data_IF_438556199831
#
_entry.id   IF_438556199831
#
_cell.length_a   1.000
_cell.length_b   1.000
_cell.length_c   1.000
_cell.angle_alpha   90.00
_cell.angle_beta   90.00
_cell.angle_gamma   90.00
#
_symmetry.space_group_name_H-M   'P 1'
#
loop_
_entity.id
_entity.type
_entity.pdbx_description
1 polymer ?
#
# COMPACT_ATOMS: atom_id res chain seq x y z
N UNK A 1 1.85 -28.02 18.21
CA UNK A 1 2.44 -28.34 16.87
C UNK A 1 1.86 -26.44 16.05
N UNK A 2 0.29 -25.86 16.43
CA UNK A 2 0.41 -24.89 15.48
C UNK A 2 1.01 -23.51 15.62
N UNK A 3 1.54 -23.54 17.22
CA UNK A 3 2.52 -22.32 17.28
C UNK A 3 3.85 -22.11 17.30
N UNK A 4 4.62 -23.68 16.47
CA UNK A 4 5.71 -23.69 15.79
C UNK A 4 6.29 -23.37 14.59
N UNK A 5 4.84 -23.88 13.88
CA UNK A 5 5.03 -23.16 12.51
C UNK A 5 5.35 -21.97 11.80
N UNK A 6 4.58 -21.02 12.62
CA UNK A 6 4.18 -19.52 12.14
C UNK A 6 5.85 -18.85 12.63
N UNK A 7 6.49 -19.48 13.81
CA UNK A 7 7.44 -19.41 14.46
C UNK A 7 8.59 -20.05 13.35
N UNK A 8 8.83 -20.82 13.10
CA UNK A 8 9.55 -21.71 12.07
C UNK A 8 9.69 -20.59 11.05
N UNK A 9 8.32 -20.14 10.53
CA UNK A 9 8.34 -19.43 8.85
C UNK A 9 8.65 -17.74 9.52
N UNK A 10 8.32 -17.81 10.42
CA UNK A 10 8.48 -16.04 11.11
C UNK A 10 10.18 -16.18 11.03
N UNK A 11 11.03 -17.06 11.36
CA UNK A 11 12.59 -17.16 11.28
C UNK A 11 13.09 -17.53 10.27
N UNK A 12 11.83 -17.87 9.19
CA UNK A 12 12.63 -18.13 8.10
C UNK A 12 13.31 -16.98 7.10
N UNK A 13 11.90 -16.13 7.12
CA UNK A 13 12.26 -15.04 6.68
C UNK A 13 12.41 -13.74 7.56
N UNK A 14 12.71 -14.01 8.29
CA UNK A 14 13.35 -13.11 9.50
C UNK A 14 15.05 -12.72 8.89
N UNK A 15 16.04 -13.37 8.05
CA UNK A 15 16.96 -12.50 6.75
C UNK A 15 16.75 -11.58 6.18
N UNK A 16 15.62 -11.45 5.48
CA UNK A 16 14.77 -11.15 4.74
C UNK A 16 14.06 -9.49 5.67
N UNK A 17 13.79 -9.90 6.27
CA UNK A 17 12.88 -8.74 7.25
C UNK A 17 13.92 -7.99 7.73
N UNK A 18 14.78 -8.65 7.83
CA UNK A 18 16.24 -7.84 8.80
C UNK A 18 16.79 -6.70 7.84
N UNK A 19 17.09 -7.45 6.89
CA UNK A 19 17.60 -6.40 5.24
C UNK A 19 16.67 -5.52 5.32
N UNK A 20 15.24 -5.51 5.43
CA UNK A 20 14.34 -4.40 4.99
C UNK A 20 14.23 -3.28 6.29
N UNK A 21 14.32 -3.69 7.29
CA UNK A 21 14.06 -3.01 8.89
C UNK A 21 15.83 -1.99 9.29
N UNK A 22 17.18 -2.85 9.02
CA UNK A 22 18.10 -1.83 8.89
C UNK A 22 17.72 -0.96 7.93
N UNK A 23 16.92 -0.75 6.98
CA UNK A 23 17.21 0.41 6.41
C UNK A 23 17.14 1.77 7.01
N UNK A 24 18.25 2.84 6.94
CA UNK A 24 18.26 4.41 7.54
C UNK A 24 17.34 4.80 7.93
N UNK A 25 15.95 4.86 7.28
CA UNK A 25 14.65 5.32 7.41
C UNK A 25 13.86 4.86 8.69
N UNK A 26 14.16 3.40 8.36
CA UNK A 26 12.83 2.92 9.58
C UNK A 26 13.74 2.71 11.09
N UNK A 27 14.94 2.47 11.10
CA UNK A 27 15.78 2.73 12.02
C UNK A 27 15.63 4.02 12.87
N UNK A 28 16.01 5.07 12.36
CA UNK A 28 15.79 6.73 12.43
C UNK A 28 14.42 6.87 13.12
N UNK A 29 13.73 6.43 12.36
CA UNK A 29 11.96 6.46 12.50
C UNK A 29 11.48 5.81 13.68
N UNK A 30 12.34 4.53 13.82
CA UNK A 30 11.88 3.90 15.14
C UNK A 30 12.62 4.77 16.59
N UNK A 31 13.76 5.05 16.38
CA UNK A 31 14.53 5.85 17.31
C UNK A 31 13.48 7.24 17.73
N UNK A 32 13.08 8.01 16.43
CA UNK A 32 12.22 9.25 16.61
C UNK A 32 10.97 8.67 17.34
N UNK A 33 10.44 7.69 17.05
CA UNK A 33 8.67 7.33 17.91
C UNK A 33 9.60 7.04 19.08
N UNK A 34 10.55 6.43 19.52
CA UNK A 34 10.50 6.37 20.95
C UNK A 34 11.35 7.38 21.72
N UNK A 35 11.73 8.36 20.95
CA UNK A 35 12.67 9.57 21.50
C UNK A 35 11.83 9.97 22.93
N UNK A 36 10.12 10.11 23.45
CA UNK A 36 9.90 10.21 24.46
C UNK A 36 10.30 9.80 25.63
N UNK A 37 9.74 8.34 24.91
CA UNK A 37 9.94 6.99 25.86
C UNK A 37 11.08 6.97 26.50
N UNK A 38 11.91 7.17 25.73
CA UNK A 38 13.25 6.99 25.74
C UNK A 38 14.09 8.50 27.15
N UNK A 39 13.47 9.63 26.94
CA UNK A 39 13.97 10.88 27.60
C UNK A 39 13.70 10.78 28.79
N UNK A 40 12.58 10.16 29.14
CA UNK A 40 11.67 9.95 30.52
C UNK A 40 12.04 9.16 31.30
N UNK A 41 12.77 7.73 30.96
CA UNK A 41 13.23 6.65 31.16
C UNK A 41 14.43 6.12 31.83
N UNK A 42 15.51 7.46 30.68
CA UNK A 42 16.61 7.11 30.86
C UNK A 42 17.04 7.81 32.55
N UNK A 43 18.20 7.51 33.14
CA UNK A 43 18.55 8.00 34.47
C UNK A 43 19.02 9.36 33.83
N UNK A 44 19.28 10.37 34.96
CA UNK A 44 20.19 11.63 34.59
C UNK A 44 19.48 12.29 33.60
N UNK A 45 19.45 11.95 32.73
CA UNK A 45 18.17 12.93 31.83
C UNK A 45 16.76 13.13 32.50
N UNK A 46 16.40 11.97 32.80
CA UNK A 46 14.94 12.63 33.43
C UNK A 46 14.62 13.17 34.80
N UNK A 47 15.83 12.94 35.67
CA UNK A 47 16.32 14.00 36.93
C UNK A 47 16.27 15.41 36.73
N UNK A 48 16.65 15.90 35.39
CA UNK A 48 16.73 16.98 35.11
C UNK A 48 15.54 17.74 34.29
N UNK A 49 14.16 16.89 34.55
CA UNK A 49 13.04 17.33 33.57
C UNK A 49 12.07 18.21 34.96
N UNK A 50 11.56 19.07 34.32
CA UNK A 50 10.47 19.74 35.23
C UNK A 50 9.20 18.71 35.15
N UNK A 51 9.03 18.16 36.27
CA UNK A 51 7.60 17.68 37.14
C UNK A 51 6.88 18.35 37.21
N UNK A 52 5.78 18.00 36.22
CA UNK A 52 3.87 18.65 36.85
C UNK A 52 3.18 17.61 38.01
N UNK A 53 4.05 16.64 38.37
CA UNK A 53 3.77 15.82 39.15
C UNK A 53 3.82 15.99 40.97
N UNK A 54 2.30 15.64 41.29
CA UNK A 54 2.89 16.01 43.17
C UNK A 54 3.77 14.90 43.94
N UNK A 55 4.27 14.02 43.30
CA UNK A 55 5.13 13.23 43.93
C UNK A 55 7.03 13.74 43.53
N UNK A 56 6.73 14.53 42.93
CA UNK A 56 8.17 15.67 42.35
C UNK A 56 8.68 14.61 41.33
N UNK A 57 8.46 12.79 41.09
CA UNK A 57 9.27 12.42 40.56
C UNK A 57 9.10 12.54 38.72
N UNK A 58 9.96 12.89 37.95
CA UNK A 58 10.50 13.46 36.92
C UNK A 58 10.57 12.34 35.90
N UNK A 59 10.96 11.21 36.16
CA UNK A 59 10.97 9.65 35.29
C UNK A 59 9.85 8.69 35.37
N UNK A 60 8.95 9.33 35.76
CA UNK A 60 7.36 8.70 35.59
C UNK A 60 6.09 9.28 35.01
N UNK A 61 5.79 9.16 33.99
CA UNK A 61 4.47 9.34 33.82
C UNK A 61 3.10 10.15 33.86
N UNK A 62 3.17 11.39 33.39
CA UNK A 62 1.75 12.30 33.98
C UNK A 62 0.40 11.65 33.45
N UNK A 63 -0.81 11.34 33.73
CA UNK A 63 -1.64 10.69 33.60
C UNK A 63 -2.09 11.24 32.44
N UNK A 64 -1.83 12.55 31.94
CA UNK A 64 -2.23 13.56 30.90
C UNK A 64 -1.38 12.98 29.90
N UNK A 65 -0.53 12.70 30.07
CA UNK A 65 0.93 11.83 29.31
C UNK A 65 0.35 10.34 29.06
N UNK A 66 -0.40 9.67 29.80
CA UNK A 66 -1.02 8.47 29.55
C UNK A 66 -2.22 8.34 28.39
N UNK A 67 -2.70 9.30 28.88
CA UNK A 67 -4.20 9.72 28.33
C UNK A 67 -4.07 10.01 26.55
N UNK A 68 -2.81 10.68 26.03
CA UNK A 68 -2.10 11.07 24.85
C UNK A 68 -1.41 9.68 24.18
N UNK A 69 -0.99 9.10 25.24
CA UNK A 69 -0.45 7.23 24.60
C UNK A 69 -1.58 6.93 24.05
N UNK A 70 -2.55 6.71 25.55
CA UNK A 70 -3.78 5.60 25.25
C UNK A 70 -4.26 6.21 23.52
N UNK A 71 -5.02 7.60 23.54
CA UNK A 71 -5.25 8.33 22.17
C UNK A 71 -4.57 7.49 21.60
N UNK A 72 -3.29 7.64 21.21
CA UNK A 72 -2.17 7.26 20.31
C UNK A 72 -2.30 6.14 19.34
N UNK A 73 -2.63 4.71 21.01
CA UNK A 73 -2.98 3.55 20.86
C UNK A 73 -4.29 3.13 19.90
N UNK A 74 -5.40 4.02 20.00
CA UNK A 74 -6.44 3.84 19.74
C UNK A 74 -6.49 4.41 18.21
N UNK A 75 -6.41 5.55 18.03
CA UNK A 75 -5.58 6.19 16.46
C UNK A 75 -4.72 5.50 15.55
N UNK A 76 -3.98 4.49 16.27
CA UNK A 76 -3.10 3.73 15.36
C UNK A 76 -3.89 1.91 14.81
N UNK A 77 -4.45 2.00 16.01
CA UNK A 77 -5.53 1.07 15.80
C UNK A 77 -6.57 1.00 14.58
N UNK A 78 -7.24 2.28 14.85
CA UNK A 78 -8.47 2.39 14.06
C UNK A 78 -8.03 2.69 12.81
N UNK A 79 -6.84 2.96 12.39
CA UNK A 79 -5.87 3.58 10.89
C UNK A 79 -5.58 2.42 10.30
N UNK A 80 -5.01 1.35 11.23
CA UNK A 80 -4.16 0.54 10.33
C UNK A 80 -5.06 -0.79 10.43
N UNK A 81 -6.29 -1.07 10.92
CA UNK A 81 -7.76 -2.01 10.41
C UNK A 81 -7.43 -1.57 8.77
N UNK A 82 -7.36 -0.74 8.23
CA UNK A 82 -7.41 -0.23 6.95
C UNK A 82 -6.02 -0.95 6.20
N UNK A 83 -4.78 -1.07 7.11
CA UNK A 83 -3.28 -1.10 6.13
C UNK A 83 -3.58 -2.40 5.78
N UNK A 84 -3.29 -3.02 3.82
CA UNK A 84 -3.01 -4.41 3.81
C UNK A 84 -1.67 -4.90 3.86
N UNK A 85 -0.55 -3.75 3.73
CA UNK A 85 0.53 -3.94 3.93
C UNK A 85 1.19 -3.77 5.14
N UNK A 86 2.17 -4.53 5.34
CA UNK A 86 3.21 -4.33 6.85
C UNK A 86 3.72 -3.03 6.44
N UNK A 87 4.40 -2.78 5.62
CA UNK A 87 4.82 -1.63 5.06
C UNK A 87 3.91 -0.14 5.22
N UNK A 88 2.46 -0.23 5.48
CA UNK A 88 1.45 0.57 5.60
C UNK A 88 1.19 0.73 7.10
N UNK A 89 0.94 -0.60 7.83
CA UNK A 89 1.20 -0.79 9.02
C UNK A 89 1.92 0.25 10.00
N UNK A 90 3.77 -0.02 9.81
CA UNK A 90 4.80 0.23 10.35
C UNK A 90 4.63 2.09 9.68
N UNK A 91 4.49 2.63 8.53
CA UNK A 91 4.84 4.04 8.12
C UNK A 91 3.89 4.77 9.07
N UNK A 92 2.31 4.14 9.40
CA UNK A 92 0.94 4.77 10.15
C UNK A 92 1.81 4.91 11.50
N UNK A 93 2.86 3.12 12.16
CA UNK A 93 2.61 4.17 13.56
C UNK A 93 3.75 4.57 13.91
N UNK A 94 4.76 5.01 13.09
CA UNK A 94 5.86 5.65 13.01
C UNK A 94 5.36 6.99 12.58
N UNK A 95 4.42 7.35 11.76
CA UNK A 95 4.21 8.81 11.50
C UNK A 95 3.07 9.49 12.83
N UNK A 96 2.09 8.63 13.23
CA UNK A 96 1.23 9.12 14.54
C UNK A 96 2.58 8.90 15.72
N UNK A 97 3.07 7.84 16.07
CA UNK A 97 4.12 8.22 16.90
C UNK A 97 4.34 9.32 17.24
N UNK A 98 5.32 9.73 16.09
CA UNK A 98 6.08 11.27 15.81
C UNK A 98 5.00 12.14 15.87
N UNK A 99 3.97 12.35 15.72
CA UNK A 99 2.91 13.16 15.64
C UNK A 99 2.36 13.21 17.14
N UNK A 100 2.52 12.35 18.08
CA UNK A 100 2.80 12.30 19.15
C UNK A 100 3.78 12.66 20.30
N UNK A 101 4.95 12.31 20.04
CA UNK A 101 5.93 12.83 20.59
C UNK A 101 5.89 14.04 20.86
N UNK A 102 5.68 15.10 18.99
CA UNK A 102 6.09 16.60 19.16
C UNK A 102 5.13 16.86 20.18
N UNK A 103 3.33 16.45 20.29
CA UNK A 103 2.38 16.82 21.48
C UNK A 103 3.08 16.66 22.69
N UNK A 104 3.28 16.01 23.44
CA UNK A 104 4.41 15.26 24.76
C UNK A 104 5.28 15.94 24.72
N UNK A 105 6.55 16.17 24.07
CA UNK A 105 7.47 16.84 24.56
C UNK A 105 7.09 18.98 24.42
N UNK A 106 6.28 19.12 23.27
CA UNK A 106 5.59 20.49 23.65
C UNK A 106 5.30 21.00 24.69
N UNK A 107 4.37 19.77 25.59
CA UNK A 107 3.60 19.64 26.93
C UNK A 107 4.80 19.85 27.93
N UNK A 108 5.73 18.90 27.89
CA UNK A 108 7.10 18.79 28.71
C UNK A 108 7.98 20.25 28.51
N UNK A 109 8.45 20.65 27.44
CA UNK A 109 9.13 22.01 27.97
C UNK A 109 9.31 22.54 26.11
N UNK A 110 8.47 23.70 26.23
CA UNK A 110 8.55 24.14 24.58
C UNK A 110 10.04 24.06 23.99
N UNK A 111 11.00 24.22 24.97
CA UNK A 111 12.33 24.09 24.09
C UNK A 111 12.57 22.68 23.19
N UNK A 112 11.93 21.71 23.99
CA UNK A 112 12.18 20.39 23.97
C UNK A 112 11.11 20.22 22.99
N UNK A 113 9.88 20.42 22.48
CA UNK A 113 8.95 19.96 21.63
C UNK A 113 9.31 21.46 20.29
N UNK A 114 10.58 22.28 20.16
CA UNK A 114 10.74 22.77 19.07
C UNK A 114 11.60 22.03 18.33
N UNK A 115 12.81 21.61 19.26
CA UNK A 115 14.09 20.77 18.80
C UNK A 115 13.13 19.44 18.22
N UNK A 116 12.32 18.77 18.97
CA UNK A 116 12.16 17.52 18.22
C UNK A 116 11.27 17.75 16.99
N UNK A 117 10.35 18.62 17.03
CA UNK A 117 9.76 19.18 15.32
C UNK A 117 10.94 19.35 14.27
N UNK A 118 11.86 20.03 15.10
CA UNK A 118 12.79 20.49 13.87
C UNK A 118 13.77 19.63 13.54
N UNK A 119 13.92 18.15 14.08
CA UNK A 119 14.16 17.08 14.18
C UNK A 119 13.34 16.40 13.23
N UNK A 120 12.21 16.38 13.51
CA UNK A 120 11.33 15.84 12.56
C UNK A 120 11.28 16.08 11.14
N UNK A 121 11.43 17.54 10.98
CA UNK A 121 11.49 18.64 9.31
C UNK A 121 12.70 17.67 9.03
N UNK A 122 14.20 17.72 9.67
CA UNK A 122 15.37 17.28 8.97
C UNK A 122 14.92 16.00 8.87
N UNK A 123 14.21 15.31 9.14
CA UNK A 123 14.58 13.71 8.88
C UNK A 123 13.60 13.47 7.78
N UNK A 124 12.30 14.37 7.69
CA UNK A 124 11.71 14.08 5.75
C UNK A 124 12.06 14.96 5.09
N UNK A 125 13.21 15.78 5.40
CA UNK A 125 13.69 16.19 3.86
C UNK A 125 14.89 15.07 3.71
N UNK A 126 15.76 14.34 4.63
CA UNK A 126 16.91 14.15 4.39
C UNK A 126 16.69 12.31 4.16
N UNK A 127 15.65 11.69 4.69
CA UNK A 127 15.13 10.28 5.12
C UNK A 127 13.98 10.36 4.09
N UNK A 128 13.84 10.00 2.73
CA UNK A 128 12.63 9.43 2.27
C UNK A 128 12.15 7.64 2.54
N UNK A 129 11.07 7.64 2.55
CA UNK A 129 10.45 6.35 3.07
C UNK A 129 11.37 5.24 1.85
N UNK A 130 11.62 4.44 1.49
CA UNK A 130 12.24 2.81 0.75
C UNK A 130 11.08 2.89 -0.61
N UNK A 131 11.53 3.25 -1.92
CA UNK A 131 10.23 2.55 -3.03
C UNK A 131 10.58 1.42 -2.42
N UNK A 132 9.62 0.61 -3.40
CA UNK A 132 9.69 -0.79 -4.10
C UNK A 132 10.58 -1.03 -5.15
N UNK A 133 11.59 -2.29 -4.55
CA UNK A 133 12.62 -1.97 -5.91
C UNK A 133 12.74 -4.31 -6.35
N UNK A 134 11.57 -4.70 -5.89
CA UNK A 134 11.47 -6.10 -6.10
C UNK A 134 11.42 -6.27 -7.89
N UNK A 135 11.33 -7.40 -8.05
CA UNK A 135 10.89 -8.19 -9.76
C UNK A 135 9.85 -7.45 -9.99
N UNK A 136 9.90 -6.73 -11.63
CA UNK A 136 8.36 -6.14 -11.54
C UNK A 136 8.49 -6.23 -13.07
N UNK A 137 7.57 -6.34 -13.86
CA UNK A 137 7.73 -6.58 -15.36
C UNK A 137 6.52 -5.61 -15.72
N UNK A 138 6.56 -3.86 -15.60
CA UNK A 138 6.00 -2.79 -15.57
C UNK A 138 6.73 -1.56 -16.80
N UNK A 139 5.98 -1.64 -17.42
CA UNK A 139 7.02 -0.26 -18.67
C UNK A 139 6.55 0.79 -17.90
N UNK A 140 7.23 1.89 -18.02
CA UNK A 140 7.50 2.91 -17.57
C UNK A 140 6.82 3.92 -18.47
N UNK A 141 6.24 5.14 -18.53
CA UNK A 141 4.92 5.70 -19.50
C UNK A 141 5.97 7.31 -18.83
N UNK A 142 6.48 8.13 -20.25
CA UNK A 142 6.69 9.44 -19.96
C UNK A 142 5.48 10.04 -20.71
N UNK A 143 5.41 11.21 -19.93
CA UNK A 143 4.35 12.31 -21.03
C UNK A 143 4.51 12.06 -22.65
N UNK A 144 5.64 12.06 -23.35
CA UNK A 144 5.69 11.88 -24.78
C UNK A 144 5.05 10.35 -24.78
N UNK A 145 5.28 9.85 -24.38
CA UNK A 145 5.46 8.23 -24.99
C UNK A 145 4.23 7.54 -24.40
N UNK A 146 3.62 7.74 -23.25
CA UNK A 146 2.25 7.15 -23.53
C UNK A 146 1.12 7.16 -24.39
N UNK A 147 0.86 8.16 -25.21
CA UNK A 147 0.19 8.17 -26.01
C UNK A 147 0.41 7.00 -27.52
N UNK A 148 1.60 7.14 -27.75
CA UNK A 148 2.27 6.41 -29.07
C UNK A 148 2.20 5.07 -28.92
N UNK A 149 2.58 4.53 -26.97
CA UNK A 149 2.34 3.00 -27.02
C UNK A 149 1.02 2.54 -26.67
N UNK A 150 0.02 3.19 -26.20
CA UNK A 150 -1.25 3.02 -25.71
C UNK A 150 -2.06 2.90 -27.24
N UNK A 151 -1.34 3.79 -28.74
CA UNK A 151 -1.92 2.70 -30.21
C UNK A 151 -1.31 2.29 -30.81
N UNK A 152 -0.23 1.95 -30.48
CA UNK A 152 0.97 0.78 -31.26
C UNK A 152 0.70 0.18 -31.52
N UNK A 153 -0.14 -0.60 -30.90
CA UNK A 153 -0.53 -2.19 -31.07
C UNK A 153 -2.33 -1.71 -30.11
N UNK A 154 -3.15 -1.72 -31.02
CA UNK A 154 -4.73 -1.80 -30.13
C UNK A 154 -5.07 -3.13 -30.29
N UNK A 155 -4.33 -4.19 -30.49
CA UNK A 155 -4.84 -5.58 -29.70
C UNK A 155 -4.00 -5.87 -28.40
N UNK A 156 -3.36 -5.19 -27.91
CA UNK A 156 -2.22 -5.18 -26.37
C UNK A 156 -3.25 -4.66 -25.97
N UNK A 157 -4.25 -5.32 -24.36
CA UNK A 157 -5.01 -4.43 -23.37
C UNK A 157 -3.61 -4.00 -22.38
N UNK A 158 -3.82 -3.08 -21.97
CA UNK A 158 -2.87 -2.18 -20.89
C UNK A 158 -3.15 -2.18 -19.85
N UNK A 159 -3.03 -2.24 -18.50
CA UNK A 159 -3.41 -1.83 -17.23
C UNK A 159 -1.93 -0.54 -17.05
N UNK A 160 -2.66 0.42 -16.71
CA UNK A 160 -1.72 1.40 -16.23
C UNK A 160 -2.01 2.00 -14.80
N UNK A 161 -1.51 2.05 -14.00
CA UNK A 161 -0.97 2.63 -12.71
C UNK A 161 -0.43 4.40 -13.00
N UNK A 162 -1.86 5.46 -12.66
CA UNK A 162 -1.66 6.68 -12.44
C UNK A 162 -1.03 6.99 -11.13
N UNK A 163 0.27 7.22 -10.83
CA UNK A 163 0.89 7.52 -9.43
C UNK A 163 1.50 8.66 -9.05
N UNK A 164 2.04 8.42 -7.85
CA UNK A 164 2.83 9.85 -7.49
C UNK A 164 3.81 9.63 -6.61
N UNK A 165 5.11 9.82 -6.55
CA UNK A 165 6.23 9.67 -6.01
C UNK A 165 5.92 9.82 -4.23
N UNK A 166 5.36 10.94 -3.95
CA UNK A 166 4.75 11.70 -2.86
C UNK A 166 3.45 10.94 -1.67
N UNK A 167 2.93 9.96 -2.79
CA UNK A 167 1.46 9.74 -1.93
C UNK A 167 1.91 7.89 -1.48
N UNK A 168 1.45 8.14 -0.02
CA UNK A 168 1.90 7.08 0.41
C UNK A 168 1.00 6.14 0.37
N UNK A 169 -0.46 5.90 -0.14
CA UNK A 169 -1.00 4.87 -0.60
C UNK A 169 -0.50 4.12 -2.11
N UNK A 170 0.11 5.15 -2.97
CA UNK A 170 1.15 4.39 -4.21
C UNK A 170 1.90 3.87 -3.93
N UNK A 171 2.88 4.42 -2.86
CA UNK A 171 3.92 3.18 -1.90
C UNK A 171 3.85 1.85 -1.79
N UNK A 172 2.54 1.84 -1.05
CA UNK A 172 1.76 0.71 -0.40
C UNK A 172 1.35 -0.26 -1.34
N UNK A 173 1.20 0.04 -2.34
CA UNK A 173 0.14 -0.30 -3.55
C UNK A 173 1.16 -0.85 -4.41
N UNK A 174 2.35 -0.16 -4.39
CA UNK A 174 3.24 -0.90 -5.35
C UNK A 174 3.60 -2.22 -5.71
N UNK A 175 3.95 -3.06 -4.41
CA UNK A 175 4.46 -4.20 -4.35
C UNK A 175 2.59 -5.32 -5.06
N UNK A 176 1.58 -4.77 -4.53
CA UNK A 176 0.64 -5.57 -5.38
C UNK A 176 0.63 -5.33 -6.65
N UNK A 177 0.74 -4.24 -6.86
CA UNK A 177 1.11 -4.00 -8.54
C UNK A 177 2.17 -4.75 -9.16
N UNK A 178 3.26 -5.05 -8.59
CA UNK A 178 4.33 -5.98 -9.32
C UNK A 178 4.11 -7.44 -9.39
N UNK A 179 3.68 -7.83 -8.13
CA UNK A 179 3.32 -9.00 -8.08
C UNK A 179 2.45 -9.32 -8.98
N UNK A 180 1.33 -8.67 -9.49
CA UNK A 180 0.05 -8.62 -10.58
C UNK A 180 0.93 -8.46 -11.86
N UNK A 181 2.03 -7.40 -12.19
CA UNK A 181 2.57 -7.37 -13.47
C UNK A 181 3.57 -8.82 -13.69
N UNK A 182 4.02 -10.02 -12.40
CA UNK A 182 4.60 -10.86 -13.02
C UNK A 182 3.49 -11.96 -13.30
N UNK A 183 2.45 -11.97 -12.70
CA UNK A 183 1.51 -12.93 -12.49
C UNK A 183 0.98 -12.96 -14.26
N UNK A 184 0.41 -11.90 -14.60
CA UNK A 184 -0.30 -11.99 -16.01
C UNK A 184 -0.11 -11.07 -16.87
N UNK A 185 1.29 -10.84 -16.93
CA UNK A 185 2.04 -10.09 -18.24
C UNK A 185 2.25 -11.08 -19.21
N UNK A 186 1.71 -11.00 -20.71
CA UNK A 186 1.83 -11.64 -21.33
C UNK A 186 1.99 -10.62 -22.45
N UNK A 187 1.72 -11.33 -24.25
CA UNK A 187 2.10 -10.72 -25.42
C UNK A 187 0.92 -9.64 -25.46
N UNK A 188 -0.76 -10.25 -25.09
CA UNK A 188 -1.12 -9.53 -25.14
C UNK A 188 -2.50 -8.47 -23.92
N UNK A 189 -1.32 -8.70 -22.46
CA UNK A 189 -2.11 -7.82 -21.64
C UNK A 189 -0.42 -7.59 -20.77
N UNK A 190 -0.60 -6.52 -21.02
CA UNK A 190 0.83 -5.86 -20.27
C UNK A 190 0.17 -4.46 -19.12
N UNK A 191 1.37 -4.10 -18.34
CA UNK A 191 1.55 -3.66 -17.14
C UNK A 191 2.62 -2.08 -17.47
N UNK A 192 1.60 -1.11 -16.91
CA UNK A 192 2.70 -0.11 -16.84
C UNK A 192 1.93 0.78 -15.88
N UNK A 193 3.26 1.91 -15.44
CA UNK A 193 3.47 3.19 -14.80
C UNK A 193 3.47 4.36 -15.33
N UNK A 194 2.48 5.40 -15.14
CA UNK A 194 2.88 7.17 -15.21
C UNK A 194 2.91 7.82 -13.81
N UNK A 195 4.19 8.52 -13.73
CA UNK A 195 4.31 9.63 -12.93
C UNK A 195 3.63 10.73 -12.78
N UNK A 196 2.14 10.91 -12.51
CA UNK A 196 1.50 12.08 -12.52
C UNK A 196 1.92 13.06 -11.51
N UNK A 197 2.47 13.05 -10.67
CA UNK A 197 3.17 14.13 -9.79
C UNK A 197 4.06 14.94 -10.40
N UNK A 198 5.12 13.98 -11.45
CA UNK A 198 6.04 14.77 -12.55
C UNK A 198 5.35 14.86 -13.38
N UNK A 199 4.40 14.69 -14.46
CA UNK A 199 3.56 14.91 -15.96
C UNK A 199 1.90 15.28 -15.03
N UNK A 200 2.64 16.63 -14.77
CA UNK A 200 1.50 17.26 -14.69
C UNK A 200 0.01 17.12 -15.85
N UNK A 201 0.84 17.33 -16.98
CA UNK A 201 -0.08 17.20 -18.68
C UNK A 201 -0.70 15.98 -18.30
N UNK A 202 -0.21 15.26 -18.20
CA UNK A 202 -0.78 13.36 -18.09
C UNK A 202 -1.93 13.37 -17.33
N UNK A 203 -1.96 14.01 -15.95
CA UNK A 203 -2.90 14.27 -14.75
C UNK A 203 -4.18 15.19 -15.65
N UNK A 204 -3.82 15.97 -16.12
CA UNK A 204 -5.14 16.72 -17.12
C UNK A 204 -5.38 15.91 -18.18
N UNK A 205 -4.95 15.34 -18.88
CA UNK A 205 -5.31 14.81 -19.88
C UNK A 205 -6.15 13.61 -19.79
N UNK A 206 -5.76 13.06 -18.67
CA UNK A 206 -6.49 11.68 -18.06
C UNK A 206 -7.60 12.03 -17.12
N UNK A 207 -7.54 13.42 -16.41
CA UNK A 207 -8.53 13.89 -15.37
C UNK A 207 -8.35 12.91 -14.52
N UNK A 208 -7.25 12.49 -14.00
CA UNK A 208 -6.26 11.98 -12.48
C UNK A 208 -5.60 13.45 -11.98
N UNK A 209 -6.78 13.78 -10.64
CA UNK A 209 -6.31 14.59 -9.56
C UNK A 209 -5.38 14.07 -8.94
N UNK A 210 -4.36 14.47 -8.88
CA UNK A 210 -2.90 14.64 -7.69
C UNK A 210 -3.29 15.26 -6.44
N UNK A 211 -4.65 15.96 -6.37
CA UNK A 211 -4.77 16.18 -5.09
C UNK A 211 -5.04 15.49 -4.28
N UNK A 212 -4.41 15.77 -2.86
CA UNK A 212 -4.68 14.81 -1.59
C UNK A 212 -6.34 14.58 -1.08
N UNK A 213 -7.15 15.82 -0.98
CA UNK A 213 -8.04 15.80 -1.10
C UNK A 213 -8.85 15.30 -2.21
N UNK A 214 -8.57 14.97 -3.67
CA UNK A 214 -9.49 14.09 -3.93
C UNK A 214 -9.69 12.19 -4.45
N UNK A 215 -8.18 12.16 -3.45
CA UNK A 215 -8.14 11.16 -3.33
C UNK A 215 -7.58 9.84 -4.44
N UNK A 216 -8.02 10.16 -5.44
CA UNK A 216 -7.83 9.53 -6.62
C UNK A 216 -6.44 8.93 -7.39
N UNK A 217 -5.42 8.88 -6.18
CA UNK A 217 -4.49 8.20 -6.64
C UNK A 217 -3.90 7.21 -5.40
N UNK A 218 -4.01 5.99 -5.84
CA UNK A 218 -3.04 5.35 -6.88
C UNK A 218 -4.56 5.20 -8.09
N UNK A 219 -4.46 5.72 -9.38
CA UNK A 219 -5.52 5.10 -10.12
C UNK A 219 -5.24 4.32 -11.08
N UNK A 220 -5.58 3.17 -11.02
CA UNK A 220 -5.83 2.43 -12.59
C UNK A 220 -6.64 2.47 -13.11
N UNK A 221 -6.29 2.71 -14.92
CA UNK A 221 -6.87 2.90 -15.89
C UNK A 221 -6.90 1.00 -16.70
N UNK A 222 -7.71 0.65 -17.08
CA UNK A 222 -7.82 -0.38 -18.17
C UNK A 222 -7.91 0.16 -19.92
N UNK A 223 -6.99 0.38 -20.21
CA UNK A 223 -6.66 0.55 -21.98
C UNK A 223 -7.42 -0.41 -22.60
N UNK A 224 -7.93 -0.55 -23.88
CA UNK A 224 -8.15 -1.94 -24.77
C UNK A 224 -8.34 -1.17 -26.29
N UNK A 225 -8.33 -1.18 -27.49
CA UNK A 225 -7.92 -0.71 -28.86
C UNK A 225 -7.64 0.88 -28.70
N UNK A 226 -6.68 1.41 -27.30
CA UNK A 226 -6.41 2.96 -27.81
C UNK A 226 -7.19 3.48 -26.84
N UNK A 227 -8.28 2.94 -26.10
CA UNK A 227 -9.70 4.19 -25.28
C UNK A 227 -9.25 2.91 -23.88
N UNK A 228 -9.36 3.97 -22.59
CA UNK A 228 -10.12 3.64 -21.76
C UNK A 228 -11.22 2.48 -21.43
N UNK A 229 -11.08 1.52 -20.80
CA UNK A 229 -12.80 0.84 -20.97
C UNK A 229 -13.03 1.18 -19.53
N UNK A 230 -11.86 1.29 -18.15
CA UNK A 230 -12.80 1.47 -17.01
C UNK A 230 -11.71 1.87 -15.87
N UNK A 231 -11.94 2.76 -14.82
CA UNK A 231 -11.15 2.78 -14.06
C UNK A 231 -11.52 2.65 -12.61
N UNK A 232 -10.40 2.48 -11.77
CA UNK A 232 -10.68 2.38 -10.24
C UNK A 232 -9.57 3.53 -9.49
N UNK A 233 -9.85 4.18 -8.35
CA UNK A 233 -11.21 4.25 -8.06
C UNK A 233 -12.72 4.78 -8.60
N UNK A 234 -13.38 4.88 -8.96
CA UNK A 234 -14.66 5.50 -9.28
C UNK A 234 -14.26 7.11 -8.91
N UNK A 235 -14.66 7.86 -10.25
CA UNK A 235 -14.78 9.50 -9.91
C UNK A 235 -15.79 10.14 -9.67
N UNK A 236 -16.69 10.71 -8.89
CA UNK A 236 -17.95 11.34 -8.76
C UNK A 236 -17.70 12.36 -9.32
N UNK A 237 -19.21 13.02 -10.30
CA UNK A 237 -19.63 13.98 -10.47
C UNK A 237 -18.36 15.12 -9.72
N UNK A 238 -18.33 15.79 -9.08
CA UNK A 238 -17.31 16.90 -7.93
C UNK A 238 -15.93 16.62 -8.36
N UNK A 239 -15.58 15.54 -8.26
CA UNK A 239 -14.27 14.99 -9.16
C UNK A 239 -13.44 14.06 -7.40
N UNK A 240 -14.74 13.54 -7.18
CA UNK A 240 -13.75 12.73 -5.58
C UNK A 240 -13.68 11.44 -5.98
N UNK A 241 -12.96 10.82 -5.28
CA UNK A 241 -12.88 9.45 -5.63
C UNK A 241 -14.01 8.73 -4.59
N UNK A 242 -14.45 7.75 -5.02
CA UNK A 242 -15.26 6.59 -4.67
C UNK A 242 -14.18 5.48 -3.77
N UNK A 243 -14.17 5.93 -2.44
CA UNK A 243 -13.70 4.78 -1.86
C UNK A 243 -13.42 3.41 -2.29
N UNK A 244 -12.08 2.56 -2.59
CA UNK A 244 -11.87 1.17 -3.01
C UNK A 244 -11.15 1.12 -2.62
N UNK A 245 -10.80 -0.43 -2.28
CA UNK A 245 -9.80 -1.09 -1.65
C UNK A 245 -8.67 -1.52 -2.29
N UNK A 246 -7.74 -1.03 -2.53
CA UNK A 246 -6.60 -1.79 -3.33
C UNK A 246 -5.75 -3.07 -2.87
N UNK A 247 -6.88 -4.30 -3.10
CA UNK A 247 -6.63 -5.54 -2.77
C UNK A 247 -5.88 -6.52 -4.09
N UNK A 248 -5.09 -7.40 -4.04
CA UNK A 248 -4.95 -8.38 -5.16
C UNK A 248 -6.28 -8.88 -5.51
N UNK A 249 -7.22 -9.41 -5.08
CA UNK A 249 -8.33 -9.75 -5.15
C UNK A 249 -9.08 -9.19 -5.89
N UNK A 250 -9.46 -7.55 -4.95
CA UNK A 250 -10.49 -6.60 -5.80
C UNK A 250 -9.88 -6.46 -6.90
N UNK A 251 -8.79 -6.21 -7.39
CA UNK A 251 -7.90 -6.40 -8.82
C UNK A 251 -8.58 -7.03 -9.84
N UNK A 252 -8.16 -8.55 -9.80
CA UNK A 252 -8.56 -9.17 -10.26
C UNK A 252 -9.92 -9.58 -10.94
N UNK A 253 -10.87 -9.28 -9.62
CA UNK A 253 -12.41 -9.59 -9.96
C UNK A 253 -13.03 -8.19 -10.62
N UNK A 254 -12.24 -7.17 -10.35
CA UNK A 254 -12.93 -5.84 -10.81
C UNK A 254 -12.33 -5.47 -12.69
N UNK A 255 -11.36 -6.03 -12.54
CA UNK A 255 -10.44 -6.10 -14.37
C UNK A 255 -10.80 -7.16 -14.73
N UNK A 256 -10.93 -8.18 -14.53
CA UNK A 256 -11.49 -9.15 -15.26
C UNK A 256 -9.59 -9.86 -15.58
N UNK A 257 -8.64 -10.15 -14.45
CA UNK A 257 -7.47 -10.28 -15.30
C UNK A 257 -7.19 -11.83 -15.32
N UNK A 258 -8.19 -12.43 -15.17
CA UNK A 258 -8.15 -14.28 -15.44
C UNK A 258 -8.71 -13.91 -16.60
N UNK A 259 -9.67 -13.50 -16.91
CA UNK A 259 -10.71 -13.86 -18.09
C UNK A 259 -9.91 -12.58 -19.64
N UNK A 260 -9.44 -11.72 -19.23
CA UNK A 260 -8.21 -11.31 -20.12
C UNK A 260 -6.85 -11.71 -20.64
N UNK A 261 -6.60 -12.76 -19.22
CA UNK A 261 -5.21 -13.04 -19.45
C UNK A 261 -5.49 -14.64 -20.49
N UNK A 262 -6.57 -14.96 -20.31
CA UNK A 262 -6.52 -16.40 -20.57
C UNK A 262 -6.90 -15.97 -22.38
N UNK A 263 -7.65 -14.66 -22.76
CA UNK A 263 -7.99 -14.53 -23.83
C UNK A 263 -6.92 -13.81 -24.47
N UNK A 264 -6.09 -13.27 -24.00
CA UNK A 264 -4.38 -12.48 -24.31
C UNK A 264 -4.16 -13.88 -25.18
N UNK A 265 -3.98 -14.67 -24.22
CA UNK A 265 -3.10 -15.99 -24.76
C UNK A 265 -3.36 -16.76 -26.00
N UNK A 266 -4.90 -16.90 -25.85
CA UNK A 266 -5.46 -17.72 -27.09
C UNK A 266 -5.29 -17.04 -28.21
N UNK A 267 -5.53 -15.44 -28.29
CA UNK A 267 -5.00 -14.78 -29.19
C UNK A 267 -3.88 -14.94 -30.03
N UNK A 268 -2.88 -14.68 -29.36
CA UNK A 268 -1.14 -15.31 -29.40
C UNK A 268 -0.94 -16.53 -30.27
N UNK A 269 -1.58 -17.06 -29.66
CA UNK A 269 -1.46 -18.97 -30.19
C UNK A 269 -2.02 -18.76 -31.56
N UNK A 270 -3.30 -18.21 -31.68
CA UNK A 270 -3.86 -18.73 -32.80
C UNK A 270 -2.98 -17.47 -33.91
N UNK A 271 -2.30 -16.31 -33.30
CA UNK A 271 -1.26 -15.28 -33.89
C UNK A 271 0.17 -16.19 -34.44
N UNK A 272 0.74 -17.12 -33.97
CA UNK A 272 1.75 -17.95 -33.69
C UNK A 272 3.20 -17.34 -33.64
N UNK A 273 2.64 -16.18 -32.35
CA UNK A 273 3.96 -15.76 -31.14
C UNK A 273 4.51 -16.84 -30.59
N UNK A 274 5.63 -16.52 -30.86
CA UNK A 274 6.41 -17.74 -29.73
C UNK A 274 7.04 -16.69 -28.20
N UNK A 275 6.09 -17.73 -27.23
CA UNK A 275 6.06 -17.39 -26.24
C UNK A 275 7.28 -17.58 -25.34
N UNK A 276 8.90 -16.49 -25.88
CA UNK A 276 9.74 -16.88 -24.84
C UNK A 276 10.33 -16.19 -23.98
N UNK A 277 9.59 -15.33 -23.34
CA UNK A 277 10.15 -13.89 -22.10
C UNK A 277 9.27 -14.51 -20.92
N UNK A 278 8.18 -15.19 -20.93
CA UNK A 278 6.61 -15.11 -19.97
C UNK A 278 6.88 -16.51 -19.32
N UNK A 279 7.71 -16.38 -18.07
CA UNK A 279 7.80 -17.26 -16.95
C UNK A 279 6.58 -16.84 -15.77
N UNK A 280 5.14 -17.23 -15.94
CA UNK A 280 4.06 -17.32 -15.08
C UNK A 280 3.40 -18.54 -15.18
N UNK A 281 3.81 -19.53 -14.46
CA UNK A 281 2.95 -20.36 -13.59
C UNK A 281 2.15 -21.53 -14.60
N UNK A 282 2.46 -23.39 -14.71
CA UNK A 282 1.91 -23.98 -15.44
C UNK A 282 0.32 -24.23 -14.62
N UNK A 283 -0.69 -24.23 -15.41
CA UNK A 283 -1.91 -24.32 -15.26
C UNK A 283 -2.19 -26.02 -14.22
N UNK A 284 -2.34 -25.92 -13.14
CA UNK A 284 -3.24 -27.84 -12.67
C UNK A 284 -4.49 -27.34 -13.28
N UNK A 285 -4.53 -27.89 -14.26
CA UNK A 285 -6.13 -28.29 -14.81
C UNK A 285 -6.25 -29.65 -14.05
N UNK A 286 -7.27 -29.32 -13.25
CA UNK A 286 -8.25 -30.08 -12.53
C UNK A 286 -8.59 -30.01 -11.34
N UNK A 287 -10.06 -29.65 -11.90
CA UNK A 287 -11.11 -30.00 -10.18
C UNK A 287 -12.09 -28.90 -10.38
N UNK A 288 -12.28 -28.43 -11.04
CA UNK A 288 -14.32 -28.01 -10.93
C UNK A 288 -15.06 -28.65 -12.08
N UNK A 289 -15.45 -30.00 -11.81
CA UNK A 289 -16.93 -30.32 -12.54
C UNK A 289 -18.11 -29.93 -11.85
N UNK A 290 -19.03 -29.19 -12.29
CA UNK A 290 -20.09 -28.57 -12.48
C UNK A 290 -20.91 -29.33 -12.19
N UNK A 291 -21.97 -28.99 -10.74
CA UNK A 291 -22.97 -30.07 -10.37
C UNK A 291 -24.37 -29.14 -10.04
N UNK A 292 -24.76 -28.86 -10.82
CA UNK A 292 -26.39 -28.53 -10.65
C UNK A 292 -27.11 -29.76 -11.17
N UNK A 293 -27.69 -30.21 -10.04
CA UNK A 293 -29.15 -30.51 -10.40
C UNK A 293 -29.91 -30.77 -8.93
N UNK A 294 -31.11 -30.05 -8.68
CA UNK A 294 -32.25 -30.74 -8.10
C UNK A 294 -31.64 -30.92 -6.62
N UNK A 295 -32.37 -30.56 -5.34
CA UNK A 295 -33.32 -30.80 -4.79
C UNK A 295 -34.05 -29.70 -3.81
N UNK A 296 -35.41 -29.45 -4.13
CA UNK A 296 -36.23 -29.15 -3.55
C UNK A 296 -37.02 -30.42 -2.39
N UNK A 297 -37.29 -29.88 -0.89
CA UNK A 297 -37.50 -30.63 0.06
C UNK A 297 -39.36 -30.81 -0.02
N UNK A 298 -39.89 -31.92 -0.56
CA UNK A 298 -41.06 -32.36 -0.44
C UNK A 298 -41.65 -32.34 1.10
N UNK A 299 -42.98 -31.48 1.44
CA UNK A 299 -43.65 -31.58 2.45
C UNK A 299 -44.30 -33.01 2.36
N UNK A 300 -44.56 -33.73 3.27
CA UNK A 300 -45.07 -34.88 3.26
C UNK A 300 -46.25 -34.66 4.14
N UNK A 301 -47.66 -34.82 3.43
CA UNK A 301 -49.29 -34.99 4.10
C UNK A 301 -49.53 -36.18 4.50
N UNK A 302 -49.25 -37.35 5.83
CA UNK A 302 -49.73 -37.91 6.74
C UNK A 302 -51.02 -38.26 5.68
N UNK A 303 -51.11 -39.84 5.70
CA UNK A 303 -52.38 -40.80 6.11
C UNK A 303 -51.55 -41.92 7.13
N UNK A 304 -52.49 -42.06 8.62
CA UNK A 304 -52.29 -43.29 9.16
C UNK A 304 -50.90 -43.32 9.98
#
# INVERSE_FOLDING_TARGET
MALLTPLFAFLYHLPQVYKWLLKPYYVASFFMSLAFLAVRKTPGVCDHLSSQREDGNSCDFDWRELEILMFLSAIVMMKNRRAITLEQHIGNLFMFSKVANVILFFRLDIRLGILYLTLCVVFVMTCKPPIYMGPEYIKYFSDKTIDEELQRDTRITWIVEFYANWSSDCQSFAPVFADLSLKYNCAGLRFGKVDIGRYGEVSQKYKVSTSPLAKQLPSLLLFQGGRELMRRPMVDKKGRAVSWTFNEENIIREFNLNELFHKSKKLNKSLGFKENDFQGVEDNEGLYQETDEADQPKESKKDQ
#
